data_IF_267639716104
#
_entry.id   IF_267639716104
#
_cell.length_a   1.000
_cell.length_b   1.000
_cell.length_c   1.000
_cell.angle_alpha   90.00
_cell.angle_beta   90.00
_cell.angle_gamma   90.00
#
_symmetry.space_group_name_H-M   'P 1'
#
loop_
_entity.id
_entity.type
_entity.pdbx_description
1 polymer ?
#
# COMPACT_ATOMS: atom_id res chain seq x y z
N UNK A 1 -17.27 25.50 8.11
CA UNK A 1 -18.96 26.52 7.34
C UNK A 1 -18.66 26.30 6.30
N UNK A 2 -18.08 25.20 5.30
CA UNK A 2 -18.44 25.82 4.02
C UNK A 2 -18.78 24.17 3.11
N UNK A 3 -20.11 23.03 3.26
CA UNK A 3 -19.96 22.47 3.20
C UNK A 3 -21.50 22.77 2.58
N UNK A 4 -22.16 23.52 2.93
CA UNK A 4 -23.45 23.76 2.44
C UNK A 4 -24.02 23.78 1.34
N UNK A 5 -23.34 24.72 0.52
CA UNK A 5 -23.12 25.59 -0.70
C UNK A 5 -23.17 23.95 -2.06
N UNK A 6 -22.31 22.90 -1.55
CA UNK A 6 -22.05 22.06 -3.24
C UNK A 6 -24.04 20.90 -2.78
N UNK A 7 -23.90 21.28 -1.17
CA UNK A 7 -25.35 20.40 -1.07
C UNK A 7 -26.49 21.15 -1.52
N UNK A 8 -26.44 22.08 -1.54
CA UNK A 8 -28.02 22.88 -1.67
C UNK A 8 -27.41 22.80 -3.82
N UNK A 9 -26.53 23.22 -4.28
CA UNK A 9 -26.35 22.99 -5.78
C UNK A 9 -26.67 20.89 -6.08
N UNK A 10 -26.72 20.05 -5.57
CA UNK A 10 -26.43 18.97 -5.86
C UNK A 10 -28.41 18.57 -5.43
N UNK A 11 -29.02 18.99 -4.38
CA UNK A 11 -30.35 18.98 -4.23
C UNK A 11 -31.17 19.78 -5.86
N UNK A 12 -30.56 20.99 -5.36
CA UNK A 12 -30.88 21.85 -7.02
C UNK A 12 -31.17 21.20 -8.40
N UNK A 13 -29.93 20.36 -8.69
CA UNK A 13 -29.50 19.59 -9.38
C UNK A 13 -30.59 18.62 -9.87
N UNK A 14 -31.35 17.89 -8.64
CA UNK A 14 -31.78 16.61 -8.52
C UNK A 14 -32.95 17.10 -8.57
N UNK A 15 -33.82 18.54 -8.36
CA UNK A 15 -35.34 18.83 -8.42
C UNK A 15 -35.17 19.23 -9.18
N UNK A 16 -33.98 19.64 -10.44
CA UNK A 16 -34.27 20.58 -11.82
C UNK A 16 -34.60 19.16 -12.92
N UNK A 17 -34.42 17.66 -12.60
CA UNK A 17 -34.53 16.42 -13.41
C UNK A 17 -33.72 16.80 -14.59
N UNK A 18 -32.77 16.97 -13.94
CA UNK A 18 -31.48 16.68 -14.62
C UNK A 18 -30.54 15.27 -14.23
N UNK A 19 -30.89 14.15 -15.19
CA UNK A 19 -30.35 13.15 -14.58
C UNK A 19 -28.77 13.03 -15.25
N UNK A 20 -27.95 12.97 -14.16
CA UNK A 20 -26.29 13.31 -13.91
C UNK A 20 -26.10 11.45 -15.06
N UNK A 21 -25.53 12.18 -16.45
CA UNK A 21 -24.82 10.88 -16.58
C UNK A 21 -23.73 10.63 -16.33
N UNK A 22 -23.68 9.36 -15.38
CA UNK A 22 -22.09 8.80 -14.72
C UNK A 22 -21.49 8.13 -16.29
N UNK A 23 -19.91 8.76 -16.19
CA UNK A 23 -19.06 7.86 -17.19
C UNK A 23 -17.90 7.51 -16.54
N UNK A 24 -17.00 6.69 -17.34
CA UNK A 24 -15.88 6.20 -16.78
C UNK A 24 -14.97 7.60 -17.08
N UNK A 25 -14.21 7.44 -15.89
CA UNK A 25 -13.52 8.42 -15.58
C UNK A 25 -13.87 9.85 -14.38
N UNK A 26 -15.25 9.35 -14.24
CA UNK A 26 -15.85 10.74 -13.23
C UNK A 26 -14.86 10.97 -12.31
N UNK A 27 -14.07 11.88 -11.22
CA UNK A 27 -14.14 11.72 -10.02
C UNK A 27 -15.24 12.47 -9.39
N UNK A 28 -15.94 11.13 -8.32
CA UNK A 28 -16.40 11.08 -7.30
C UNK A 28 -16.08 10.87 -5.64
N UNK A 29 -16.91 11.54 -5.21
CA UNK A 29 -16.80 11.05 -3.67
C UNK A 29 -18.42 10.30 -3.36
N UNK A 30 -18.47 9.79 -2.10
CA UNK A 30 -19.49 9.11 -1.92
C UNK A 30 -20.19 9.20 -0.47
N UNK A 31 -21.43 10.36 -0.53
CA UNK A 31 -22.08 10.51 0.81
C UNK A 31 -21.81 9.90 2.00
N UNK A 32 -22.39 8.13 1.84
CA UNK A 32 -22.14 7.09 2.83
C UNK A 32 -20.83 7.01 3.30
N UNK A 33 -19.78 7.44 2.47
CA UNK A 33 -18.68 7.66 3.23
C UNK A 33 -17.76 8.65 3.56
N UNK A 34 -19.03 9.58 4.08
CA UNK A 34 -18.67 11.03 4.75
C UNK A 34 -17.69 12.06 3.90
N UNK A 35 -17.26 11.51 2.03
CA UNK A 35 -17.16 12.44 1.53
C UNK A 35 -15.26 12.45 1.53
N UNK A 36 -14.69 11.40 2.27
CA UNK A 36 -13.44 11.41 2.57
C UNK A 36 -12.28 10.94 1.56
N UNK A 37 -13.17 10.21 1.10
CA UNK A 37 -12.18 9.28 -0.14
C UNK A 37 -13.01 9.78 -1.26
N UNK A 38 -12.04 10.51 -2.01
CA UNK A 38 -12.27 10.39 -3.48
C UNK A 38 -11.80 9.08 -4.54
N UNK A 39 -12.60 8.84 -5.20
CA UNK A 39 -12.90 7.71 -6.64
C UNK A 39 -12.53 8.12 -7.83
N UNK A 40 -12.54 7.32 -9.06
CA UNK A 40 -12.76 7.47 -10.25
C UNK A 40 -13.39 6.31 -10.82
N UNK A 41 -14.70 6.98 -11.26
CA UNK A 41 -14.86 5.52 -12.12
C UNK A 41 -14.67 4.43 -13.40
N UNK A 42 -14.52 3.61 -13.17
CA UNK A 42 -13.70 2.50 -13.46
C UNK A 42 -14.75 1.89 -14.60
N UNK A 43 -16.16 1.34 -14.03
CA UNK A 43 -17.47 1.01 -14.98
C UNK A 43 -18.65 1.15 -14.87
N UNK A 44 -19.23 1.49 -15.57
CA UNK A 44 -20.76 1.95 -15.39
C UNK A 44 -21.80 0.93 -16.10
N UNK A 45 -22.59 0.40 -14.99
CA UNK A 45 -23.63 -0.21 -15.32
C UNK A 45 -25.23 -0.01 -15.16
N UNK A 46 -25.55 0.49 -16.57
CA UNK A 46 -26.52 0.99 -16.75
C UNK A 46 -27.92 0.52 -16.16
N UNK A 47 -27.79 -0.67 -16.64
CA UNK A 47 -29.13 -2.05 -16.37
C UNK A 47 -29.40 -2.21 -14.70
N UNK A 48 -27.94 -2.08 -14.22
CA UNK A 48 -27.67 -2.59 -12.42
C UNK A 48 -28.01 -1.09 -11.72
N UNK A 49 -28.08 0.20 -12.38
CA UNK A 49 -27.65 1.47 -11.81
C UNK A 49 -26.61 1.78 -10.52
N UNK A 50 -25.64 0.92 -11.44
CA UNK A 50 -24.37 1.20 -10.33
C UNK A 50 -23.07 1.29 -11.41
N UNK A 51 -21.99 1.84 -10.16
CA UNK A 51 -20.77 2.13 -10.74
C UNK A 51 -19.62 1.03 -10.04
N UNK A 52 -18.43 1.05 -10.93
CA UNK A 52 -17.11 0.10 -9.96
C UNK A 52 -16.63 1.58 -9.59
N UNK A 53 -15.85 1.81 -8.97
CA UNK A 53 -15.31 2.95 -8.21
C UNK A 53 -13.36 2.64 -8.14
N UNK A 54 -12.72 3.10 -8.34
CA UNK A 54 -11.74 2.97 -7.59
C UNK A 54 -10.76 3.97 -7.13
N UNK A 55 -10.49 3.65 -5.88
CA UNK A 55 -9.47 5.10 -4.97
C UNK A 55 -8.46 5.75 -5.69
N UNK A 56 -8.88 7.12 -5.23
CA UNK A 56 -7.30 7.86 -5.97
C UNK A 56 -5.70 7.44 -5.04
N UNK A 57 -5.97 7.48 -3.90
CA UNK A 57 -4.87 7.40 -3.11
C UNK A 57 -5.51 6.00 -2.10
N UNK A 58 -6.37 5.19 -1.97
CA UNK A 58 -6.55 3.78 -1.09
C UNK A 58 -6.54 2.85 -2.29
N UNK A 59 -6.22 2.10 -1.74
CA UNK A 59 -5.96 0.69 -2.71
C UNK A 59 -7.55 -0.13 -2.39
N UNK A 60 -8.11 0.60 -3.08
CA UNK A 60 -10.17 -0.02 -2.85
C UNK A 60 -10.61 0.18 -4.17
N UNK A 61 -11.43 -1.20 -4.39
CA UNK A 61 -12.46 -0.71 -5.39
C UNK A 61 -13.98 -1.31 -4.69
N UNK A 62 -14.20 -0.85 -5.19
CA UNK A 62 -15.77 -0.44 -4.47
C UNK A 62 -17.34 -0.67 -5.74
N UNK A 63 -18.14 -1.45 -5.80
CA UNK A 63 -19.45 -1.20 -6.30
C UNK A 63 -19.92 0.40 -5.62
N UNK A 64 -20.72 0.67 -6.19
CA UNK A 64 -21.79 1.91 -5.61
C UNK A 64 -22.95 1.86 -6.95
N UNK A 65 -24.40 2.54 -5.72
CA UNK A 65 -25.55 2.82 -6.63
C UNK A 65 -25.22 4.21 -7.01
N UNK A 66 -25.71 4.55 -8.27
CA UNK A 66 -25.62 6.27 -8.53
C UNK A 66 -26.21 6.95 -7.67
N UNK A 67 -27.30 6.70 -6.56
CA UNK A 67 -27.49 7.24 -5.48
C UNK A 67 -26.69 7.68 -4.44
N UNK A 68 -25.70 7.09 -4.86
CA UNK A 68 -24.57 7.57 -4.15
C UNK A 68 -23.46 8.09 -4.72
N UNK A 69 -23.23 8.33 -5.16
CA UNK A 69 -22.81 9.51 -6.10
C UNK A 69 -21.93 10.94 -5.92
N UNK A 70 -21.83 11.63 -6.02
CA UNK A 70 -21.54 12.99 -5.89
C UNK A 70 -19.91 13.41 -6.61
N UNK A 71 -20.30 13.94 -7.96
CA UNK A 71 -19.14 14.71 -8.26
C UNK A 71 -18.22 15.81 -7.62
N UNK A 72 -17.33 15.03 -8.02
CA UNK A 72 -16.21 16.94 -6.73
C UNK A 72 -16.16 17.91 -8.08
N UNK A 73 -15.78 18.89 -7.11
CA UNK A 73 -15.80 20.09 -7.99
C UNK A 73 -13.75 20.32 -8.40
N UNK A 74 -13.76 21.03 -9.65
CA UNK A 74 -12.22 20.95 -9.23
C UNK A 74 -11.92 21.61 -8.65
N UNK A 75 -12.10 22.75 -7.63
CA UNK A 75 -11.43 23.30 -6.23
C UNK A 75 -11.67 22.47 -5.38
N UNK A 76 -12.30 21.78 -5.08
CA UNK A 76 -12.46 20.42 -3.66
C UNK A 76 -11.56 19.15 -4.24
N UNK A 77 -11.56 19.05 -5.90
CA UNK A 77 -10.12 18.20 -6.08
C UNK A 77 -8.83 18.96 -5.52
N UNK A 78 -8.93 19.96 -6.25
CA UNK A 78 -7.64 20.48 -6.40
C UNK A 78 -7.26 20.67 -4.78
N UNK A 79 -7.69 20.72 -3.73
CA UNK A 79 -7.69 20.77 -2.65
C UNK A 79 -7.62 19.47 -1.68
N UNK A 80 -8.24 18.87 -2.42
CA UNK A 80 -7.82 17.06 -1.97
C UNK A 80 -6.48 16.53 -2.31
N UNK A 81 -5.99 16.44 -3.75
CA UNK A 81 -4.64 16.29 -3.66
C UNK A 81 -3.43 17.00 -3.60
N UNK A 82 -4.13 18.81 -2.87
CA UNK A 82 -2.86 19.47 -1.74
C UNK A 82 -2.72 18.87 -1.00
N UNK A 83 -3.85 18.38 -0.01
CA UNK A 83 -3.50 17.75 1.18
C UNK A 83 -2.88 16.21 1.18
N UNK A 84 -3.47 15.92 0.27
CA UNK A 84 -2.57 14.49 -0.20
C UNK A 84 -1.22 14.66 -0.09
N UNK A 85 -0.63 15.47 -1.43
CA UNK A 85 0.34 15.47 -1.66
C UNK A 85 1.66 15.96 -0.78
N UNK A 86 1.06 16.72 0.60
CA UNK A 86 1.36 17.40 1.56
C UNK A 86 1.55 16.43 3.08
N UNK A 87 0.44 15.09 2.99
CA UNK A 87 0.58 13.91 3.63
C UNK A 87 1.75 13.24 3.32
N UNK A 88 1.57 12.17 2.18
CA UNK A 88 2.55 11.80 1.38
C UNK A 88 4.59 12.76 1.56
N UNK A 89 4.10 13.98 1.36
CA UNK A 89 5.66 14.63 1.65
C UNK A 89 6.13 14.70 2.88
N UNK A 90 5.31 15.12 3.82
CA UNK A 90 5.21 15.39 5.41
C UNK A 90 6.06 13.79 5.74
N UNK A 91 5.37 12.62 5.36
CA UNK A 91 5.74 11.00 6.03
C UNK A 91 7.07 11.01 5.24
N UNK A 92 7.26 11.31 3.78
CA UNK A 92 8.49 10.88 3.45
C UNK A 92 9.97 11.55 4.18
N UNK A 93 9.63 12.94 4.70
CA UNK A 93 10.35 13.67 5.01
C UNK A 93 10.88 13.23 6.84
N UNK A 94 9.53 12.60 7.21
CA UNK A 94 9.60 12.20 8.64
C UNK A 94 10.84 10.65 8.69
N UNK A 95 10.48 9.66 7.78
CA UNK A 95 11.19 8.95 6.94
C UNK A 95 12.35 8.83 7.24
N UNK A 96 12.92 10.10 6.05
CA UNK A 96 14.14 10.20 5.81
C UNK A 96 15.23 10.64 7.15
N UNK A 97 14.41 11.47 8.03
CA UNK A 97 14.83 11.93 9.05
C UNK A 97 15.23 11.34 10.25
N UNK A 98 14.25 9.80 11.04
CA UNK A 98 14.11 8.93 11.72
C UNK A 98 15.63 7.92 10.94
N UNK A 99 15.42 7.86 9.77
CA UNK A 99 16.54 7.24 9.30
C UNK A 99 18.16 7.73 9.53
N UNK A 100 18.07 9.08 8.83
CA UNK A 100 19.61 9.65 9.55
C UNK A 100 19.94 9.62 11.18
N UNK A 101 18.54 9.98 11.67
CA UNK A 101 18.66 9.76 13.76
C UNK A 101 19.54 8.20 14.08
N UNK A 102 18.64 7.17 13.30
CA UNK A 102 19.25 5.47 13.38
C UNK A 102 20.90 5.45 13.11
N UNK A 103 21.15 6.34 11.63
CA UNK A 103 22.37 6.05 10.89
C UNK A 103 23.33 6.82 12.69
N UNK A 104 22.98 8.34 12.67
CA UNK A 104 23.49 8.66 13.72
C UNK A 104 24.28 7.51 15.28
N UNK A 105 23.52 7.42 15.78
CA UNK A 105 23.38 6.51 16.85
C UNK A 105 24.37 5.00 16.36
N UNK A 106 23.98 4.68 15.18
CA UNK A 106 25.33 3.31 15.24
C UNK A 106 26.20 4.02 14.71
N UNK A 107 26.73 4.93 14.17
CA UNK A 107 27.77 5.77 13.67
C UNK A 107 28.56 5.73 15.14
N UNK A 108 27.91 6.39 15.81
CA UNK A 108 28.34 6.64 17.58
C UNK A 108 29.02 5.45 18.49
N UNK A 109 28.22 4.26 17.99
CA UNK A 109 28.25 2.85 18.27
C UNK A 109 29.07 2.35 18.04
N UNK A 110 29.85 2.45 16.42
CA UNK A 110 31.11 1.75 16.19
C UNK A 110 32.65 2.49 16.00
N UNK A 111 33.40 1.83 15.74
CA UNK A 111 34.75 1.89 15.58
C UNK A 111 34.83 2.99 14.43
N UNK A 112 34.06 2.30 13.25
CA UNK A 112 33.42 2.65 11.97
C UNK A 112 33.66 4.32 11.41
N UNK A 113 33.75 5.39 12.45
CA UNK A 113 33.72 7.24 12.48
C UNK A 113 35.49 6.93 12.12
N UNK A 114 36.34 6.40 12.44
CA UNK A 114 37.86 6.84 11.88
C UNK A 114 38.12 6.55 10.71
N UNK A 115 37.41 5.39 9.62
CA UNK A 115 37.40 5.17 8.38
C UNK A 115 35.85 5.49 7.75
N UNK A 116 35.58 6.20 7.57
CA UNK A 116 33.89 6.27 7.05
C UNK A 116 34.26 6.39 5.51
N UNK A 117 35.10 6.38 5.06
CA UNK A 117 35.71 6.31 3.19
C UNK A 117 35.40 5.17 2.82
N UNK A 118 35.90 4.32 3.50
CA UNK A 118 36.35 3.07 3.15
C UNK A 118 35.23 1.91 2.97
N UNK A 119 33.95 2.18 3.26
CA UNK A 119 32.35 1.70 3.88
C UNK A 119 31.72 2.38 2.67
N UNK A 120 30.47 0.72 2.32
CA UNK A 120 29.56 0.71 1.44
C UNK A 120 28.59 0.84 2.12
N UNK A 121 27.04 1.22 1.76
CA UNK A 121 25.89 0.55 2.01
C UNK A 121 25.53 -0.08 1.16
N UNK A 122 24.70 -1.29 1.81
CA UNK A 122 23.87 -1.87 0.68
C UNK A 122 22.37 -2.07 1.62
N UNK A 123 21.46 -1.54 0.52
CA UNK A 123 20.27 -1.87 1.38
C UNK A 123 19.83 -2.53 1.16
N UNK A 124 18.37 -3.43 1.55
CA UNK A 124 17.61 -4.35 1.08
C UNK A 124 17.02 -4.30 0.03
N UNK A 125 17.10 -4.95 -1.54
CA UNK A 125 16.32 -5.08 -2.30
C UNK A 125 14.92 -5.56 -2.42
N UNK A 126 13.94 -4.57 -3.29
CA UNK A 126 12.52 -5.06 -3.47
C UNK A 126 12.32 -5.33 -4.47
N UNK A 127 11.28 -6.28 -4.82
CA UNK A 127 10.03 -6.67 -5.59
C UNK A 127 9.16 -6.17 -4.90
N UNK A 128 8.38 -5.03 -6.41
CA UNK A 128 7.15 -4.90 -5.93
C UNK A 128 6.14 -5.75 -6.78
N UNK A 129 5.18 -6.10 -6.95
CA UNK A 129 4.01 -6.99 -7.38
C UNK A 129 2.88 -6.32 -7.11
N UNK A 130 2.53 -5.64 -7.90
CA UNK A 130 0.87 -5.01 -8.20
C UNK A 130 -0.06 -5.16 -8.70
N UNK A 131 -1.35 -5.71 -8.68
CA UNK A 131 -2.50 -5.75 -9.22
C UNK A 131 -2.64 -3.93 -10.27
N UNK A 132 -2.12 -2.83 -9.60
CA UNK A 132 -2.75 -1.64 -10.17
C UNK A 132 -1.67 -0.91 -10.85
N UNK A 133 -1.16 -0.76 -11.90
CA UNK A 133 -0.23 -0.12 -12.74
C UNK A 133 0.30 1.06 -12.20
N UNK A 134 -0.63 2.26 -12.02
CA UNK A 134 -1.10 3.65 -11.58
C UNK A 134 -0.19 3.81 -10.21
N UNK A 135 -0.52 2.61 -8.61
CA UNK A 135 -0.04 2.68 -7.50
C UNK A 135 1.16 2.24 -7.90
N UNK A 136 1.65 1.26 -8.69
CA UNK A 136 2.55 0.83 -8.91
C UNK A 136 4.14 1.76 -9.21
N UNK A 137 3.28 2.75 -10.12
CA UNK A 137 4.22 3.34 -10.45
C UNK A 137 4.42 4.57 -9.68
N UNK A 138 3.40 4.87 -8.76
CA UNK A 138 3.32 6.14 -7.54
C UNK A 138 4.65 5.40 -6.35
N UNK A 139 4.00 3.91 -6.20
CA UNK A 139 5.14 3.42 -5.37
C UNK A 139 6.88 3.16 -5.90
N UNK A 140 6.83 3.08 -6.99
CA UNK A 140 8.32 2.73 -7.69
C UNK A 140 9.16 4.26 -7.46
N UNK A 141 8.28 5.49 -7.90
CA UNK A 141 8.59 6.80 -7.92
C UNK A 141 8.90 7.15 -6.36
N UNK A 142 8.17 6.83 -5.12
CA UNK A 142 8.38 6.79 -3.86
C UNK A 142 9.88 6.07 -3.34
N UNK A 143 9.82 4.70 -3.86
CA UNK A 143 11.24 4.54 -3.19
C UNK A 143 12.62 4.91 -3.80
N UNK A 144 12.39 5.32 -5.22
CA UNK A 144 13.68 6.15 -5.74
C UNK A 144 13.60 7.28 -4.77
N UNK A 145 13.08 7.90 -4.44
CA UNK A 145 12.86 9.40 -3.74
C UNK A 145 13.99 9.22 -2.46
N UNK A 146 13.66 7.58 -1.93
CA UNK A 146 13.79 6.98 -0.41
C UNK A 146 15.25 6.41 -0.57
N UNK A 147 15.64 6.58 -1.94
CA UNK A 147 16.71 5.71 -1.90
C UNK A 147 16.66 4.42 -1.96
N UNK A 148 15.94 3.38 -2.30
CA UNK A 148 15.27 2.51 -1.99
C UNK A 148 15.55 1.73 -3.51
N UNK A 149 16.28 0.75 -3.62
CA UNK A 149 16.56 -0.35 -4.73
C UNK A 149 15.32 -1.19 -4.96
N UNK A 150 14.30 -0.77 -5.92
CA UNK A 150 13.39 -1.32 -6.24
C UNK A 150 12.56 -2.05 -7.72
N UNK A 151 12.20 -3.09 -8.28
CA UNK A 151 11.75 -3.49 -9.28
C UNK A 151 10.51 -3.24 -8.68
N UNK A 152 9.81 -2.98 -9.85
CA UNK A 152 7.91 -3.37 -9.84
C UNK A 152 7.25 -4.02 -11.01
N UNK A 153 6.53 -4.85 -11.01
CA UNK A 153 6.04 -5.55 -11.78
C UNK A 153 4.28 -5.46 -11.81
N UNK A 154 3.72 -4.82 -12.85
CA UNK A 154 2.28 -4.90 -13.00
C UNK A 154 1.55 -6.68 -13.00
N UNK A 155 1.01 -7.07 -12.25
CA UNK A 155 0.72 -8.18 -12.97
C UNK A 155 -1.00 -8.41 -12.24
N UNK A 156 -1.51 -9.08 -12.91
CA UNK A 156 -3.43 -9.41 -12.45
C UNK A 156 -2.86 -10.15 -11.16
N UNK A 157 -3.75 -9.54 -10.00
CA UNK A 157 -3.55 -10.46 -8.56
C UNK A 157 -4.01 -12.42 -8.70
N UNK A 158 -4.58 -12.68 -9.85
CA UNK A 158 -5.13 -13.75 -10.05
C UNK A 158 -3.66 -14.73 -10.67
N UNK A 159 -2.81 -14.16 -11.30
CA UNK A 159 -1.77 -14.71 -11.84
C UNK A 159 0.00 -14.88 -11.02
N UNK A 160 -0.39 -13.65 -10.36
CA UNK A 160 0.54 -13.43 -9.28
C UNK A 160 1.60 -14.32 -9.02
N UNK A 161 0.95 -15.33 -8.00
CA UNK A 161 1.36 -17.08 -7.71
C UNK A 161 2.20 -18.22 -8.57
N UNK A 162 1.60 -17.53 -10.10
CA UNK A 162 2.06 -18.72 -10.94
C UNK A 162 3.61 -17.89 -11.38
N UNK A 163 3.74 -16.89 -11.40
CA UNK A 163 4.66 -15.86 -11.43
C UNK A 163 6.19 -15.65 -10.66
N UNK A 164 5.42 -15.92 -9.25
CA UNK A 164 6.79 -15.94 -8.11
C UNK A 164 7.88 -16.36 -8.25
N UNK A 165 7.67 -17.81 -8.34
CA UNK A 165 8.80 -18.59 -8.56
C UNK A 165 10.34 -18.24 -9.38
N UNK A 166 9.66 -17.74 -11.11
CA UNK A 166 10.29 -17.09 -11.41
C UNK A 166 11.38 -15.76 -11.55
N UNK A 167 10.36 -15.02 -11.00
CA UNK A 167 10.49 -13.58 -10.65
C UNK A 167 11.72 -13.55 -9.57
N UNK A 168 11.25 -14.51 -8.42
CA UNK A 168 11.95 -14.70 -6.91
C UNK A 168 13.82 -14.77 -7.71
N UNK A 169 13.67 -16.06 -8.62
CA UNK A 169 14.92 -16.47 -9.23
C UNK A 169 15.58 -15.50 -9.81
N UNK A 170 15.47 -14.61 -10.76
CA UNK A 170 15.37 -13.37 -11.91
C UNK A 170 15.96 -12.17 -10.87
N UNK A 171 15.29 -11.88 -10.17
CA UNK A 171 15.77 -10.83 -9.63
C UNK A 171 16.05 -10.68 -7.42
N UNK A 172 16.12 -12.02 -7.64
CA UNK A 172 16.67 -12.35 -5.74
C UNK A 172 16.64 -11.15 -5.09
N UNK A 173 15.02 -11.25 -4.85
CA UNK A 173 14.93 -9.83 -3.86
C UNK A 173 15.52 -10.02 -2.28
N UNK A 174 15.81 -9.18 -1.29
CA UNK A 174 15.64 -9.75 -0.05
C UNK A 174 14.03 -8.98 0.47
N UNK A 175 13.33 -8.25 -0.37
CA UNK A 175 12.10 -7.66 0.44
C UNK A 175 11.11 -8.53 -0.66
N UNK A 176 9.81 -8.88 -1.10
CA UNK A 176 8.72 -9.01 -1.43
C UNK A 176 7.35 -8.24 -1.34
N UNK A 177 6.89 -6.85 -2.28
CA UNK A 177 5.75 -6.62 -2.15
C UNK A 177 4.89 -7.39 -2.78
N UNK A 178 3.64 -7.44 -2.24
CA UNK A 178 2.86 -7.99 -2.80
C UNK A 178 1.41 -7.42 -2.92
N UNK A 179 0.76 -6.21 -3.76
CA UNK A 179 -0.33 -5.31 -3.31
C UNK A 179 -1.30 -5.89 -4.40
N UNK A 180 -2.38 -4.89 -4.17
CA UNK A 180 -3.40 -4.37 -5.67
C UNK A 180 -4.68 -3.94 -5.30
N UNK A 181 -5.80 -4.77 -5.26
CA UNK A 181 -6.95 -4.50 -4.46
C UNK A 181 -7.75 -5.28 -4.02
N UNK A 182 -8.08 -5.39 -2.57
CA UNK A 182 -9.43 -6.05 -1.91
C UNK A 182 -10.24 -5.51 -1.69
N UNK A 183 -11.35 -6.12 -1.23
CA UNK A 183 -12.41 -5.85 -0.26
C UNK A 183 -12.77 -6.86 -0.05
N UNK A 184 -13.94 -6.29 1.34
CA UNK A 184 -15.09 -7.41 1.49
C UNK A 184 -16.26 -7.52 0.86
N UNK A 185 -16.88 -8.17 0.08
CA UNK A 185 -18.08 -8.61 -0.87
C UNK A 185 -19.15 -8.37 0.49
N UNK A 186 -20.14 -7.65 -0.38
CA UNK A 186 -21.30 -6.94 -0.21
C UNK A 186 -22.33 -8.11 0.68
N UNK A 187 -22.20 -9.15 -0.07
CA UNK A 187 -23.30 -10.17 1.05
C UNK A 187 -23.14 -10.90 1.37
N UNK A 188 -21.70 -10.12 2.69
CA UNK A 188 -21.62 -11.13 3.71
C UNK A 188 -20.63 -9.97 4.57
N UNK A 189 -21.82 -8.91 5.28
CA UNK A 189 -21.42 -8.62 6.45
C UNK A 189 -21.61 -8.63 7.61
N UNK A 190 -21.79 -9.72 7.71
CA UNK A 190 -21.76 -10.22 9.21
C UNK A 190 -20.49 -10.64 9.57
N UNK A 191 -20.15 -10.82 10.84
CA UNK A 191 -19.21 -10.68 11.82
C UNK A 191 -18.71 -12.21 11.33
N UNK A 192 -19.37 -13.61 11.29
CA UNK A 192 -18.87 -14.80 11.27
C UNK A 192 -18.42 -14.84 9.66
N UNK A 193 -18.72 -13.69 8.78
CA UNK A 193 -18.45 -13.69 7.76
C UNK A 193 -17.29 -12.82 6.80
N UNK A 194 -16.78 -12.24 7.97
CA UNK A 194 -15.48 -11.19 7.81
C UNK A 194 -14.07 -12.53 7.96
N UNK A 195 -14.71 -13.83 8.27
CA UNK A 195 -13.36 -14.52 9.02
C UNK A 195 -13.08 -15.31 8.14
N UNK A 196 -13.78 -15.63 6.76
CA UNK A 196 -13.97 -16.48 5.50
C UNK A 196 -13.37 -15.51 4.25
N UNK A 197 -11.74 -16.29 4.13
CA UNK A 197 -11.18 -15.68 3.16
C UNK A 197 -11.52 -15.51 1.59
N UNK A 198 -12.67 -16.20 1.39
CA UNK A 198 -13.18 -16.64 0.21
C UNK A 198 -14.29 -15.56 -0.15
N UNK A 199 -14.73 -14.67 0.93
CA UNK A 199 -15.60 -13.78 1.46
C UNK A 199 -15.08 -12.50 0.87
N UNK A 200 -13.74 -12.19 0.28
CA UNK A 200 -13.07 -11.29 -0.21
C UNK A 200 -12.49 -11.51 -1.77
N UNK A 201 -12.32 -10.18 -2.14
CA UNK A 201 -12.72 -10.03 -3.83
C UNK A 201 -11.31 -10.78 -4.46
N UNK A 202 -9.91 -10.36 -3.49
CA UNK A 202 -8.39 -10.78 -4.25
C UNK A 202 -7.57 -11.39 -2.55
N UNK A 203 -8.11 -11.18 -1.75
CA UNK A 203 -7.35 -12.15 -0.14
C UNK A 203 -6.50 -12.89 -0.80
N UNK A 204 -7.33 -14.32 -1.48
CA UNK A 204 -7.35 -15.84 -1.46
C UNK A 204 -6.24 -15.55 -2.56
N UNK A 205 -5.93 -14.53 -3.81
CA UNK A 205 -5.14 -14.73 -4.75
C UNK A 205 -3.85 -13.75 -3.99
N UNK A 206 -3.59 -12.94 -2.68
CA UNK A 206 -2.92 -12.66 -2.17
C UNK A 206 -1.95 -13.72 -1.53
N UNK A 207 -2.92 -14.37 -0.75
CA UNK A 207 -2.98 -15.75 0.13
C UNK A 207 -1.79 -17.23 -0.98
N UNK A 208 -2.56 -17.28 -1.80
CA UNK A 208 -1.81 -18.45 -3.17
C UNK A 208 -0.28 -17.32 -3.37
N UNK A 209 -0.30 -16.43 -3.57
CA UNK A 209 1.04 -15.77 -3.59
C UNK A 209 2.13 -16.16 -2.72
N UNK A 210 1.96 -15.68 -1.41
CA UNK A 210 3.02 -15.36 0.07
C UNK A 210 2.86 -17.06 -0.32
N UNK A 211 1.78 -18.29 -0.62
CA UNK A 211 2.52 -19.20 -0.04
C UNK A 211 3.29 -19.79 -1.30
N UNK A 212 3.09 -19.54 -2.33
CA UNK A 212 3.73 -19.74 -3.88
C UNK A 212 5.32 -19.22 -3.26
N UNK A 213 5.54 -18.16 -2.63
CA UNK A 213 6.96 -17.29 -2.33
C UNK A 213 7.42 -18.31 -1.02
N UNK A 214 6.90 -18.47 -0.63
CA UNK A 214 7.39 -19.68 0.92
C UNK A 214 7.71 -21.17 0.72
N UNK A 215 7.33 -21.32 -0.60
CA UNK A 215 7.17 -22.62 -1.11
C UNK A 215 8.93 -22.61 -1.69
N UNK A 216 9.62 -21.29 -2.27
CA UNK A 216 10.51 -20.79 -2.55
C UNK A 216 11.90 -20.83 -1.88
N UNK A 217 11.25 -19.97 -0.78
CA UNK A 217 12.17 -19.45 0.45
C UNK A 217 11.29 -19.01 1.77
N UNK A 218 12.04 -20.28 2.46
CA UNK A 218 10.96 -20.59 3.78
C UNK A 218 11.12 -20.06 5.19
N UNK A 219 11.94 -19.20 5.40
CA UNK A 219 12.70 -18.77 6.29
C UNK A 219 11.79 -17.39 5.90
N UNK A 220 11.12 -16.24 7.10
CA UNK A 220 11.07 -15.49 7.65
C UNK A 220 11.74 -14.57 7.61
N UNK A 221 13.07 -14.50 7.63
CA UNK A 221 14.32 -13.62 7.89
C UNK A 221 15.11 -13.78 6.63
N UNK A 222 14.99 -14.92 5.54
CA UNK A 222 16.20 -14.46 4.44
C UNK A 222 15.32 -14.12 3.55
N UNK A 223 13.44 -14.13 3.01
CA UNK A 223 13.00 -13.32 2.23
C UNK A 223 11.48 -12.64 3.06
N UNK A 224 11.15 -11.19 3.55
CA UNK A 224 10.68 -10.47 3.96
C UNK A 224 9.41 -9.89 3.01
N UNK A 225 8.19 -10.59 3.30
CA UNK A 225 7.10 -10.30 2.29
C UNK A 225 5.90 -9.56 3.26
N UNK A 226 5.98 -8.75 2.45
CA UNK A 226 4.72 -7.70 2.73
C UNK A 226 3.86 -8.44 1.25
N UNK A 227 2.17 -8.04 2.44
CA UNK A 227 1.43 -9.02 1.60
C UNK A 227 0.04 -8.30 1.38
N UNK A 228 -1.05 -7.97 0.78
CA UNK A 228 -2.55 -7.13 0.96
C UNK A 228 -2.92 -5.98 0.20
N UNK A 229 -4.15 -5.44 0.83
CA UNK A 229 -4.41 -4.40 0.35
C UNK A 229 -5.97 -3.58 1.12
N UNK A 230 -6.50 -3.08 0.57
CA UNK A 230 -7.17 -2.58 1.54
C UNK A 230 -8.47 -3.61 1.99
N UNK A 231 -8.83 -3.33 3.22
CA UNK A 231 -9.62 -4.24 3.91
C UNK A 231 -9.47 -6.11 3.58
N UNK A 232 -7.92 -6.46 3.56
CA UNK A 232 -7.73 -7.97 3.27
C UNK A 232 -7.73 -8.72 4.26
N UNK A 233 -7.86 -10.19 4.06
CA UNK A 233 -8.00 -10.76 5.03
C UNK A 233 -6.61 -11.30 6.55
N UNK A 234 -6.30 -9.92 7.13
CA UNK A 234 -4.86 -10.04 7.83
C UNK A 234 -4.54 -11.32 8.12
N UNK A 235 -5.29 -11.83 8.70
CA UNK A 235 -4.88 -13.12 9.49
C UNK A 235 -4.31 -14.47 8.29
N UNK A 236 -5.05 -14.22 7.32
CA UNK A 236 -4.74 -15.55 6.49
C UNK A 236 -3.65 -15.18 5.83
N UNK A 237 -3.37 -14.19 5.87
CA UNK A 237 -1.88 -13.63 4.85
C UNK A 237 -0.63 -13.96 5.90
N UNK A 238 -0.81 -13.37 6.97
CA UNK A 238 0.06 -14.11 8.06
C UNK A 238 0.19 -15.51 8.10
N UNK A 239 -1.20 -16.01 8.23
CA UNK A 239 -1.15 -17.92 8.49
C UNK A 239 -0.25 -18.45 7.02
N UNK A 240 -0.48 -18.04 5.89
CA UNK A 240 0.35 -17.61 4.83
C UNK A 240 2.10 -18.14 5.21
N UNK A 241 2.03 -17.25 5.94
CA UNK A 241 3.53 -16.42 6.18
C UNK A 241 4.05 -15.33 5.36
N UNK A 242 3.38 -14.34 5.43
CA UNK A 242 3.32 -13.04 5.20
C UNK A 242 4.21 -12.24 6.72
N UNK A 243 5.45 -11.38 6.36
CA UNK A 243 5.83 -10.82 7.79
C UNK A 243 5.46 -9.71 7.69
N UNK A 244 4.88 -8.58 6.92
CA UNK A 244 3.92 -7.76 7.13
C UNK A 244 2.42 -7.85 6.51
N UNK A 245 1.08 -7.71 6.84
CA UNK A 245 0.25 -7.66 6.18
C UNK A 245 -0.54 -6.37 6.31
N UNK A 246 -1.47 -5.91 5.26
CA UNK A 246 -2.49 -4.90 5.60
C UNK A 246 -3.76 -5.42 5.68
N UNK A 247 -4.57 -4.45 6.99
CA UNK A 247 -6.03 -4.22 6.99
C UNK A 247 -6.50 -5.38 8.08
N UNK A 248 -5.65 -5.07 9.73
CA UNK A 248 -6.37 -6.01 10.39
C UNK A 248 -7.72 -5.40 10.92
N UNK A 249 -8.12 -4.62 10.79
CA UNK A 249 -9.32 -3.69 11.24
C UNK A 249 -9.79 -3.33 10.05
N UNK A 250 -9.69 -4.14 8.75
CA UNK A 250 -10.46 -4.53 7.46
C UNK A 250 -10.70 -2.96 7.43
N UNK A 251 -9.78 -1.75 7.46
CA UNK A 251 -9.61 -0.57 6.81
C UNK A 251 -9.00 -0.28 5.82
N UNK A 252 -9.61 0.84 5.02
CA UNK A 252 -8.84 1.52 4.17
C UNK A 252 -7.18 1.85 4.19
N UNK A 253 -6.58 1.10 3.15
CA UNK A 253 -4.88 1.45 3.38
C UNK A 253 -4.67 2.47 2.27
N UNK A 254 -3.43 3.40 2.53
CA UNK A 254 -2.93 4.63 1.78
C UNK A 254 -2.08 3.59 0.62
N UNK A 255 -1.91 4.11 -0.50
CA UNK A 255 -1.37 3.42 -1.65
C UNK A 255 0.20 3.12 -1.08
N UNK A 256 0.63 4.22 -0.75
CA UNK A 256 1.98 4.14 -0.07
C UNK A 256 2.86 3.40 0.86
N UNK A 257 1.66 2.71 1.53
CA UNK A 257 2.16 2.50 2.79
C UNK A 257 2.90 0.74 3.07
N UNK A 258 3.07 0.02 1.48
CA UNK A 258 3.58 -0.84 1.57
C UNK A 258 4.75 -0.07 1.17
N UNK A 259 5.16 0.50 0.75
CA UNK A 259 6.55 1.55 0.51
C UNK A 259 7.42 1.82 1.88
N UNK A 260 6.83 2.27 2.41
CA UNK A 260 6.99 2.90 3.73
C UNK A 260 7.29 1.31 5.04
N UNK A 261 7.07 0.92 4.86
CA UNK A 261 7.15 -1.20 5.76
C UNK A 261 8.36 -1.57 4.92
N UNK A 262 8.59 -1.70 3.48
CA UNK A 262 9.81 -2.01 3.11
C UNK A 262 10.93 -1.15 2.91
N UNK A 263 10.61 -0.03 3.03
CA UNK A 263 11.90 0.96 3.40
C UNK A 263 12.06 0.98 4.53
N UNK A 264 11.60 0.99 6.00
CA UNK A 264 11.70 0.77 7.36
C UNK A 264 13.25 -0.95 7.21
N UNK A 265 12.69 -1.88 6.74
CA UNK A 265 13.11 -3.30 6.31
C UNK A 265 13.83 -3.35 5.86
N UNK A 266 14.58 -2.31 4.87
CA UNK A 266 15.44 -2.21 3.73
C UNK A 266 16.76 -1.85 4.42
N UNK A 267 16.46 -0.62 5.49
CA UNK A 267 17.51 -0.09 6.15
C UNK A 267 17.66 -0.44 7.54
N UNK A 268 17.28 -1.27 8.01
CA UNK A 268 17.56 -1.74 9.51
C UNK A 268 18.42 -2.90 9.07
N UNK A 269 19.67 -2.30 10.10
CA UNK A 269 20.41 -4.03 9.41
C UNK A 269 20.47 -5.32 9.98
N UNK A 270 20.65 -6.15 9.53
CA UNK A 270 20.51 -7.45 9.53
C UNK A 270 21.22 -8.48 10.54
N UNK A 271 21.64 -7.66 11.50
CA UNK A 271 21.54 -7.80 13.45
C UNK A 271 20.75 -7.57 13.65
N UNK A 272 19.98 -6.92 13.30
CA UNK A 272 18.68 -6.33 14.23
C UNK A 272 17.23 -6.68 13.83
N UNK A 273 16.43 -6.99 14.99
CA UNK A 273 15.19 -7.34 14.49
C UNK A 273 14.19 -5.97 13.96
N UNK A 274 13.64 -5.68 13.10
CA UNK A 274 12.76 -4.82 12.68
C UNK A 274 11.58 -4.65 14.07
N UNK A 275 11.62 -3.35 15.09
CA UNK A 275 10.29 -3.02 15.71
C UNK A 275 9.13 -2.37 15.06
N UNK A 276 8.39 -3.68 14.90
CA UNK A 276 6.87 -3.42 14.32
C UNK A 276 6.28 -2.07 14.28
N UNK A 277 5.78 -1.73 16.07
CA UNK A 277 5.37 -0.77 16.03
C UNK A 277 6.10 0.68 15.36
N UNK A 278 7.64 0.79 15.35
CA UNK A 278 8.64 2.20 14.20
C UNK A 278 7.97 1.62 12.84
N UNK A 279 7.91 0.43 12.20
CA UNK A 279 7.23 0.16 10.97
C UNK A 279 6.18 0.83 10.67
N UNK A 280 5.23 0.88 11.74
CA UNK A 280 3.50 1.04 11.39
C UNK A 280 3.56 2.74 11.40
N UNK A 281 4.43 3.02 12.68
CA UNK A 281 4.11 4.62 12.98
C UNK A 281 4.85 5.05 12.04
N UNK A 282 5.89 4.56 11.19
CA UNK A 282 6.06 4.89 9.70
C UNK A 282 5.35 5.11 8.28
N UNK A 283 4.36 4.69 8.08
CA UNK A 283 2.74 4.33 7.44
C UNK A 283 1.94 6.12 7.53
N UNK A 284 1.20 6.05 6.60
CA UNK A 284 0.24 6.78 6.48
C UNK A 284 -0.87 5.99 7.21
N UNK A 285 -1.64 5.63 7.04
CA UNK A 285 -2.84 4.68 7.88
C UNK A 285 -2.23 4.17 9.19
N UNK A 286 -0.73 3.78 9.33
CA UNK A 286 -0.74 3.83 11.08
C UNK A 286 -1.41 2.14 11.30
N UNK A 287 -1.68 2.07 12.56
CA UNK A 287 -1.66 1.01 13.62
C UNK A 287 -2.88 0.05 12.89
N UNK A 288 -4.17 0.60 12.71
CA UNK A 288 -5.17 0.24 12.35
C UNK A 288 -5.34 -0.26 10.65
N UNK A 289 -4.12 0.19 9.75
CA UNK A 289 -4.02 -0.28 8.47
C UNK A 289 -3.18 -1.05 8.59
N UNK A 290 -2.14 -1.39 9.38
CA UNK A 290 -1.18 -2.41 9.12
C UNK A 290 -0.45 -3.24 10.60
N UNK A 291 0.12 -4.15 10.53
CA UNK A 291 0.85 -5.36 11.56
C UNK A 291 2.05 -6.40 10.61
N UNK A 292 2.23 -6.98 11.30
CA UNK A 292 3.17 -7.82 10.86
C UNK A 292 3.75 -8.88 12.40
N UNK A 293 4.83 -9.38 12.22
CA UNK A 293 5.58 -10.55 13.00
C UNK A 293 6.91 -9.88 12.74
N UNK A 294 7.71 -10.06 14.20
CA UNK A 294 9.04 -9.95 14.08
C UNK A 294 10.09 -10.02 13.02
N UNK A 295 10.86 -9.66 12.17
CA UNK A 295 11.59 -10.12 12.10
C UNK A 295 13.07 -9.17 11.73
N UNK A 296 13.77 -9.93 10.78
CA UNK A 296 15.11 -9.29 10.65
C UNK A 296 15.45 -8.10 9.52
N UNK A 297 16.37 -7.07 9.86
CA UNK A 297 16.86 -6.04 8.93
C UNK A 297 17.15 -6.77 7.63
N UNK A 298 17.53 -6.00 6.76
CA UNK A 298 18.33 -6.05 5.32
C UNK A 298 19.35 -5.04 4.59
N UNK A 299 19.87 -4.92 5.80
CA UNK A 299 20.53 -3.33 5.62
C UNK A 299 22.09 -4.10 5.78
N UNK A 300 22.95 -4.01 4.89
CA UNK A 300 24.24 -4.91 4.78
C UNK A 300 25.24 -3.72 4.99
N UNK A 301 26.59 -3.66 5.29
CA UNK A 301 27.17 -2.56 5.13
C UNK A 301 29.12 -3.65 5.04
N UNK A 302 29.78 -3.23 3.92
CA UNK A 302 30.30 -3.51 3.27
C UNK A 302 31.79 -2.73 3.59
N UNK A 303 33.19 -3.63 3.37
CA UNK A 303 34.40 -3.24 3.09
C UNK A 303 35.04 -3.86 1.99
N UNK A 304 35.94 -3.25 1.83
CA UNK A 304 36.26 -1.93 1.31
C UNK A 304 35.26 -1.08 0.16
N UNK A 305 35.35 -0.11 0.50
CA UNK A 305 34.23 0.92 -0.99
C UNK A 305 35.32 0.56 -2.09
N UNK A 306 34.97 0.02 -3.37
CA UNK A 306 35.10 0.44 -4.61
C UNK A 306 36.17 1.93 -4.60
N UNK A 307 36.88 2.00 -5.18
CA UNK A 307 37.90 3.08 -5.67
C UNK A 307 37.66 3.41 -7.14
N UNK A 308 37.17 2.12 -8.15
CA UNK A 308 36.50 2.42 -9.44
C UNK A 308 35.23 2.08 -10.16
#
# INVERSE_FOLDING_TARGET
VTNDHALLAWYVAQARGASVVWKVGDLVVRPSYGRDVCFVITRVDLEAGTVELKGLDVRLVADAPFSDLMLITEDDFTDYRRAQAKIEQDTIRLVQLRRQADRDKNNYRSERSRHPYDFFERPGRVLHLDGDGTYLEKCIQTYRRLGVRAVGKNLDESTIAERIPDLLEQYAPDILVITGHDSVMRKQRGESEVMHVGNYRNSEHFVRAVRAARKYERSLDELVIFAGACQSHYEALLDAGANFASSPDRIMIHALDPVFVAEKVAFTPIGETIDIYAVVQSTITGTEGLGGLESRGKYRMGLPRSRY
#
